data_IF_290516419970
#
_entry.id   IF_290516419970
#
_cell.length_a   1.000
_cell.length_b   1.000
_cell.length_c   1.000
_cell.angle_alpha   90.00
_cell.angle_beta   90.00
_cell.angle_gamma   90.00
#
_symmetry.space_group_name_H-M   'P 1'
#
loop_
_entity.id
_entity.type
_entity.pdbx_description
1 polymer ?
#
# COMPACT_ATOMS: atom_id res chain seq x y z
N UNK A 1 5.00 26.12 -7.08
CA UNK A 1 5.20 24.60 -6.46
C UNK A 1 6.03 24.28 -7.72
N UNK A 2 7.43 23.41 -7.57
CA UNK A 2 7.68 23.12 -8.54
C UNK A 2 7.41 21.58 -8.49
N UNK A 3 7.60 20.68 -9.95
CA UNK A 3 7.41 19.77 -10.26
C UNK A 3 7.83 18.22 -9.66
N UNK A 4 9.07 18.28 -8.84
CA UNK A 4 9.83 17.66 -8.06
C UNK A 4 9.05 17.37 -6.64
N UNK A 5 8.88 16.14 -6.61
CA UNK A 5 8.93 15.79 -4.97
C UNK A 5 10.32 15.85 -4.53
N UNK A 6 10.14 16.59 -3.10
CA UNK A 6 11.28 16.87 -1.87
C UNK A 6 11.71 15.93 -1.40
N UNK A 7 11.75 14.93 -0.82
CA UNK A 7 11.65 13.84 0.38
C UNK A 7 12.41 15.01 1.97
N UNK A 8 11.84 15.23 2.86
CA UNK A 8 12.22 15.47 3.49
C UNK A 8 13.87 14.75 4.66
N UNK A 9 14.63 15.20 5.13
CA UNK A 9 15.43 14.35 5.99
C UNK A 9 14.88 13.88 7.87
N UNK A 10 15.26 12.80 7.79
CA UNK A 10 14.59 12.24 9.26
C UNK A 10 14.41 12.90 10.55
N UNK A 11 15.82 13.90 10.39
CA UNK A 11 15.46 14.54 11.85
C UNK A 11 15.02 15.59 11.52
N UNK A 12 14.63 16.64 10.42
CA UNK A 12 13.24 17.36 10.27
C UNK A 12 11.94 16.94 10.03
N UNK A 13 11.79 15.67 10.09
CA UNK A 13 10.58 15.04 9.96
C UNK A 13 10.02 14.92 11.39
N UNK A 14 10.91 14.58 11.85
CA UNK A 14 11.19 13.88 13.66
C UNK A 14 10.61 15.64 14.20
N UNK A 15 11.23 16.24 14.44
CA UNK A 15 11.39 17.95 14.75
C UNK A 15 10.03 18.40 14.34
N UNK A 16 9.25 18.20 12.86
CA UNK A 16 8.14 18.77 12.45
C UNK A 16 7.18 18.04 12.99
N UNK A 17 7.23 16.97 13.40
CA UNK A 17 6.30 15.94 14.31
C UNK A 17 5.96 16.73 15.47
N UNK A 18 7.19 16.74 16.31
CA UNK A 18 7.17 16.98 17.49
C UNK A 18 6.78 18.26 17.88
N UNK A 19 7.63 19.26 17.61
CA UNK A 19 7.38 20.79 17.27
C UNK A 19 5.56 21.44 17.04
N UNK A 20 4.74 20.90 15.80
CA UNK A 20 3.64 20.62 15.56
C UNK A 20 2.81 20.60 16.48
N UNK A 21 3.05 19.06 17.04
CA UNK A 21 2.63 18.50 18.33
C UNK A 21 2.73 19.27 19.48
N UNK A 22 3.27 20.12 19.43
CA UNK A 22 3.72 20.40 21.02
C UNK A 22 2.73 21.88 20.67
N UNK A 23 3.22 22.63 19.57
CA UNK A 23 2.15 24.19 19.57
C UNK A 23 0.74 23.78 19.20
N UNK A 24 0.68 23.17 18.14
CA UNK A 24 -0.66 22.81 17.83
C UNK A 24 -1.87 21.59 17.99
N UNK A 25 -0.99 20.59 19.10
CA UNK A 25 -1.63 19.57 19.42
C UNK A 25 -2.36 18.71 17.91
N UNK A 26 -1.30 18.78 16.74
CA UNK A 26 -1.68 18.17 15.63
C UNK A 26 -0.24 17.62 14.90
N UNK A 27 -0.36 16.44 13.84
CA UNK A 27 0.45 16.07 13.06
C UNK A 27 0.33 16.21 11.87
N UNK A 28 0.99 17.08 11.01
CA UNK A 28 1.19 17.16 9.65
C UNK A 28 -0.58 17.81 9.37
N UNK A 29 -1.02 18.49 9.92
CA UNK A 29 -2.56 18.97 9.96
C UNK A 29 -3.54 18.08 10.45
N UNK A 30 -3.07 16.83 11.13
CA UNK A 30 -4.52 16.30 11.89
C UNK A 30 -4.40 16.38 12.74
N UNK A 31 -5.64 16.92 13.91
CA UNK A 31 -5.62 17.39 15.38
C UNK A 31 -5.63 16.24 15.88
N UNK A 32 -5.23 16.37 17.07
CA UNK A 32 -5.42 15.18 18.28
C UNK A 32 -6.47 14.44 18.15
N UNK A 33 -7.73 15.19 18.45
CA UNK A 33 -8.84 14.98 18.51
C UNK A 33 -9.54 13.76 17.47
N UNK A 34 -8.95 13.80 16.22
CA UNK A 34 -9.05 12.77 15.29
C UNK A 34 -7.26 11.63 15.30
N UNK A 35 -6.71 11.59 16.30
CA UNK A 35 -5.94 10.10 16.55
C UNK A 35 -6.95 9.39 16.67
N UNK A 36 -6.92 8.17 16.12
CA UNK A 36 -7.81 7.01 16.08
C UNK A 36 -7.12 6.01 17.33
N UNK A 37 -7.51 5.92 18.29
CA UNK A 37 -7.63 4.79 18.99
C UNK A 37 -8.00 3.37 19.17
N UNK A 38 -7.43 2.03 18.61
CA UNK A 38 -7.87 0.88 18.03
C UNK A 38 -8.46 0.24 19.54
N UNK A 39 -9.87 0.00 19.49
CA UNK A 39 -10.56 -0.85 20.70
C UNK A 39 -9.37 -2.58 21.09
N UNK A 40 -8.95 -2.08 22.34
CA UNK A 40 -8.35 -2.91 22.92
C UNK A 40 -8.76 -4.18 22.84
N UNK A 41 -7.90 -5.40 22.19
CA UNK A 41 -8.11 -7.26 21.88
C UNK A 41 -8.53 -7.40 20.68
N UNK A 42 -9.26 -6.28 20.01
CA UNK A 42 -9.74 -6.17 18.85
C UNK A 42 -8.12 -6.39 17.62
N UNK A 43 -7.93 -7.44 17.08
CA UNK A 43 -6.51 -7.58 16.11
C UNK A 43 -7.31 -7.94 14.73
N UNK A 44 -6.77 -7.41 13.73
CA UNK A 44 -7.00 -8.46 12.40
C UNK A 44 -5.50 -9.32 12.01
N UNK A 45 -5.19 -10.34 11.65
CA UNK A 45 -4.29 -11.58 11.06
C UNK A 45 -4.33 -11.55 9.66
N UNK A 46 -3.13 -11.26 9.30
CA UNK A 46 -2.72 -11.35 7.97
C UNK A 46 -1.52 -11.95 7.58
N UNK A 47 -2.00 -13.40 7.24
CA UNK A 47 -0.68 -13.88 6.74
C UNK A 47 0.54 -14.42 7.82
N UNK A 48 -0.06 -14.64 9.11
CA UNK A 48 1.04 -14.36 10.14
C UNK A 48 1.32 -13.62 11.12
N UNK A 49 0.95 -12.03 10.33
CA UNK A 49 1.24 -10.67 10.84
C UNK A 49 0.23 -10.52 11.75
N UNK A 50 -0.45 -9.45 12.00
CA UNK A 50 -1.35 -9.04 13.24
C UNK A 50 -1.23 -7.47 13.07
N UNK A 51 -2.64 -6.84 13.12
CA UNK A 51 -2.61 -5.14 12.82
C UNK A 51 -3.79 -5.34 13.24
N UNK A 52 -3.84 -3.77 14.24
CA UNK A 52 -5.02 -3.31 14.82
C UNK A 52 -6.91 -3.28 14.28
N UNK A 53 -6.73 -2.73 13.22
CA UNK A 53 -7.73 -2.43 12.39
C UNK A 53 -7.60 -3.26 10.59
N UNK A 54 -8.48 -3.88 9.91
CA UNK A 54 -8.42 -4.11 8.81
C UNK A 54 -8.65 -3.11 7.91
N UNK A 55 -8.56 -1.90 8.22
CA UNK A 55 -8.24 -1.17 6.62
C UNK A 55 -6.80 0.15 6.81
N UNK A 56 -6.57 0.33 5.68
CA UNK A 56 -5.76 0.93 5.42
C UNK A 56 -5.52 1.33 3.88
N UNK A 57 -4.54 2.23 3.84
CA UNK A 57 -3.93 2.99 2.46
C UNK A 57 -3.45 1.72 1.81
N UNK A 58 -4.32 1.95 0.44
CA UNK A 58 -3.53 1.00 -0.67
C UNK A 58 -2.64 1.83 -1.51
N UNK A 59 -1.62 0.81 -2.48
CA UNK A 59 -0.93 1.07 -3.24
C UNK A 59 -1.27 2.78 -4.14
N UNK A 60 -0.70 3.85 -4.07
CA UNK A 60 -0.57 5.38 -4.54
C UNK A 60 -0.13 6.33 -4.09
N UNK A 61 -0.36 7.21 -4.67
CA UNK A 61 -0.16 8.60 -3.72
C UNK A 61 -0.65 8.88 -2.75
N UNK A 62 -0.84 7.94 -1.99
CA UNK A 62 -0.97 8.29 -0.22
C UNK A 62 -0.36 7.56 0.25
N UNK A 63 0.58 6.57 0.03
CA UNK A 63 1.22 5.54 0.37
C UNK A 63 3.36 5.86 0.25
N UNK A 64 3.19 7.16 -0.59
CA UNK A 64 4.69 7.57 -1.43
C UNK A 64 5.62 8.12 -0.52
N UNK A 65 4.67 8.83 -0.03
CA UNK A 65 5.72 10.13 1.99
C UNK A 65 5.64 9.20 2.54
N UNK A 66 6.47 9.47 3.69
CA UNK A 66 6.50 9.25 4.71
C UNK A 66 5.50 9.74 5.96
N UNK A 67 5.18 11.09 5.19
CA UNK A 67 3.92 12.32 5.76
C UNK A 67 2.90 11.13 5.85
N UNK A 68 2.25 11.15 4.60
CA UNK A 68 1.45 10.06 4.23
C UNK A 68 0.69 9.27 5.04
N UNK A 69 1.89 8.27 4.85
CA UNK A 69 2.31 7.24 6.27
C UNK A 69 1.64 6.89 7.36
N UNK A 70 2.14 8.41 7.95
CA UNK A 70 2.31 8.70 9.05
C UNK A 70 0.93 9.68 9.84
N UNK A 71 0.68 10.26 8.86
CA UNK A 71 -1.47 10.48 8.87
C UNK A 71 -2.12 9.33 8.72
N UNK A 72 -1.59 8.20 7.97
CA UNK A 72 -2.57 7.30 7.60
C UNK A 72 -2.83 6.67 8.82
N UNK A 73 -1.84 6.64 9.44
CA UNK A 73 -2.02 5.48 10.84
C UNK A 73 -2.32 6.44 12.29
N UNK A 74 -2.32 7.57 11.97
CA UNK A 74 -2.86 8.86 12.84
C UNK A 74 -4.03 8.36 12.88
N UNK A 75 -4.81 8.26 11.34
CA UNK A 75 -6.11 8.77 11.69
C UNK A 75 -6.89 6.99 11.18
N UNK A 76 -5.91 5.76 11.84
CA UNK A 76 -6.47 4.47 12.04
C UNK A 76 -6.42 3.50 10.97
N UNK A 77 -5.62 3.80 9.59
CA UNK A 77 -5.14 2.94 8.76
C UNK A 77 -4.16 1.89 9.37
N UNK A 78 -4.58 0.54 8.80
CA UNK A 78 -3.16 -0.21 10.29
C UNK A 78 -3.12 -1.26 8.88
N UNK A 79 -3.21 -1.46 7.82
CA UNK A 79 -2.59 -2.28 7.07
C UNK A 79 -1.92 -1.36 5.33
N UNK A 80 -0.74 -0.95 5.98
CA UNK A 80 -0.33 0.08 4.88
C UNK A 80 0.20 -0.42 3.48
N UNK A 81 -0.46 -0.34 2.49
CA UNK A 81 0.40 -1.05 0.90
C UNK A 81 0.75 0.23 0.56
N UNK A 82 2.38 0.10 0.52
CA UNK A 82 3.48 0.74 0.07
C UNK A 82 3.12 1.14 -1.38
N UNK A 83 3.74 2.32 -2.12
CA UNK A 83 3.01 2.99 -3.49
C UNK A 83 4.10 1.65 -4.15
N UNK A 84 3.59 1.24 -4.87
CA UNK A 84 4.37 -0.02 -6.17
C UNK A 84 5.87 0.77 -6.76
N UNK A 85 6.48 -0.09 -6.30
CA UNK A 85 8.25 0.36 -7.28
C UNK A 85 7.99 -0.46 -8.21
N UNK A 86 9.25 0.29 -8.88
CA UNK A 86 9.13 -0.92 -10.43
C UNK A 86 11.24 -0.27 -10.88
N UNK A 87 11.44 -1.44 -11.86
CA UNK A 87 12.93 -0.84 -12.60
C UNK A 87 12.79 0.60 -13.46
N UNK A 88 11.81 0.73 -13.95
CA UNK A 88 11.83 2.45 -14.40
C UNK A 88 11.88 3.34 -13.57
N UNK A 89 12.20 3.80 -12.88
CA UNK A 89 12.02 4.40 -11.60
C UNK A 89 12.67 6.18 -12.14
N UNK A 90 12.57 6.51 -12.92
CA UNK A 90 13.11 7.56 -13.72
C UNK A 90 12.09 8.02 -14.56
N UNK A 91 11.11 7.82 -14.66
CA UNK A 91 9.70 8.60 -15.89
C UNK A 91 9.70 9.81 -16.08
N UNK A 92 9.46 10.55 -16.57
CA UNK A 92 9.45 11.68 -16.90
C UNK A 92 7.45 11.62 -17.17
N UNK A 93 6.89 12.20 -16.18
CA UNK A 93 5.37 12.44 -16.26
C UNK A 93 4.68 13.33 -16.85
N UNK A 94 3.74 13.23 -17.92
CA UNK A 94 3.13 14.56 -18.24
C UNK A 94 1.90 15.22 -17.35
N UNK A 95 2.10 16.05 -16.91
CA UNK A 95 1.36 16.78 -15.68
C UNK A 95 0.57 17.46 -16.18
N UNK A 96 -1.30 17.50 -15.65
CA UNK A 96 -1.48 16.92 -14.58
C UNK A 96 -1.25 15.27 -14.71
N UNK A 97 -0.77 14.51 -13.94
CA UNK A 97 -0.97 12.81 -13.95
C UNK A 97 -2.57 12.66 -13.42
N UNK A 98 -2.89 13.23 -12.11
CA UNK A 98 -4.60 12.60 -11.41
C UNK A 98 -4.95 13.95 -11.57
N UNK A 99 -6.38 13.30 -11.83
CA UNK A 99 -7.62 14.39 -11.57
C UNK A 99 -8.77 13.28 -10.39
N UNK A 100 -8.59 14.39 -9.40
CA UNK A 100 -9.08 13.63 -7.98
C UNK A 100 -10.14 14.69 -7.50
N UNK A 101 -11.81 14.20 -8.38
CA UNK A 101 -13.08 14.52 -8.28
C UNK A 101 -13.83 13.38 -7.51
N UNK A 102 -15.15 13.32 -7.92
CA UNK A 102 -15.80 12.19 -7.16
C UNK A 102 -15.09 10.93 -7.73
N UNK A 103 -15.34 10.75 -8.87
CA UNK A 103 -14.41 9.50 -10.05
C UNK A 103 -12.95 9.99 -9.85
N UNK A 104 -12.01 9.65 -9.52
CA UNK A 104 -10.80 10.09 -9.52
C UNK A 104 -10.32 9.10 -10.65
N UNK A 105 -9.31 10.05 -11.56
CA UNK A 105 -8.58 9.64 -13.04
C UNK A 105 -7.39 9.69 -12.46
N UNK A 106 -6.65 8.91 -13.49
CA UNK A 106 -4.77 8.95 -13.08
C UNK A 106 -4.57 8.47 -14.54
N UNK A 107 -3.24 8.85 -14.87
CA UNK A 107 -2.35 8.70 -15.72
C UNK A 107 -1.90 7.27 -15.25
N UNK A 108 -1.27 6.25 -16.48
CA UNK A 108 -0.90 5.10 -16.24
C UNK A 108 0.15 5.12 -15.13
N UNK A 109 0.94 6.28 -15.07
CA UNK A 109 2.22 6.34 -14.49
C UNK A 109 2.39 7.17 -13.76
N UNK A 110 2.58 7.00 -12.06
CA UNK A 110 2.32 8.31 -11.10
C UNK A 110 3.24 8.08 -9.86
N UNK A 111 4.18 7.41 -10.11
CA UNK A 111 5.34 7.42 -9.20
C UNK A 111 6.80 8.10 -9.76
N UNK A 112 6.57 9.11 -8.40
CA UNK A 112 7.66 10.02 -8.78
C UNK A 112 8.97 9.80 -8.28
N UNK A 113 8.95 8.66 -7.07
CA UNK A 113 10.31 8.75 -6.76
C UNK A 113 11.26 7.26 -7.24
N UNK A 114 12.37 7.12 -7.20
CA UNK A 114 13.38 6.37 -7.56
C UNK A 114 13.34 5.27 -6.45
N UNK A 115 13.57 3.70 -6.50
CA UNK A 115 13.73 2.92 -5.86
C UNK A 115 14.70 3.24 -4.51
N UNK A 116 15.56 3.89 -4.27
CA UNK A 116 16.22 4.56 -3.44
C UNK A 116 15.46 5.60 -2.49
N UNK A 117 14.98 6.32 -3.44
CA UNK A 117 13.71 7.27 -2.66
C UNK A 117 12.74 6.79 -1.77
N UNK A 118 12.22 6.11 -2.62
CA UNK A 118 10.90 5.03 -1.99
C UNK A 118 11.36 4.39 -0.90
N UNK A 119 12.47 3.78 -0.51
CA UNK A 119 13.02 3.10 0.01
C UNK A 119 12.90 3.75 1.53
N UNK A 120 13.53 5.11 1.39
CA UNK A 120 14.19 5.93 2.01
C UNK A 120 12.78 6.00 3.25
N UNK A 121 12.24 6.68 2.03
CA UNK A 121 10.75 7.17 2.52
C UNK A 121 9.89 6.37 3.53
N UNK A 122 10.12 4.64 2.97
CA UNK A 122 9.60 3.86 4.10
C UNK A 122 9.94 3.73 5.37
N UNK A 123 11.59 3.62 5.73
CA UNK A 123 12.46 3.64 6.57
C UNK A 123 12.30 4.58 7.66
N UNK A 124 11.76 6.24 7.00
CA UNK A 124 11.58 7.31 7.39
C UNK A 124 9.88 6.66 8.28
N UNK A 125 9.13 6.56 7.56
CA UNK A 125 7.57 6.06 8.45
C UNK A 125 8.07 4.97 8.72
N UNK A 126 8.55 3.95 9.42
CA UNK A 126 9.26 2.80 9.94
C UNK A 126 9.39 3.18 11.39
N UNK A 127 10.47 4.19 11.16
CA UNK A 127 10.93 4.66 13.23
C UNK A 127 9.75 6.01 13.04
N UNK A 128 8.92 6.65 12.08
CA UNK A 128 8.48 7.28 13.08
C UNK A 128 7.12 6.80 13.56
N UNK A 129 6.39 5.35 12.91
CA UNK A 129 5.63 5.17 13.72
C UNK A 129 5.71 3.79 14.62
N UNK A 130 7.18 3.36 14.43
CA UNK A 130 7.39 2.92 16.00
C UNK A 130 7.59 4.36 16.95
N UNK A 131 8.07 5.49 16.68
CA UNK A 131 8.02 6.43 17.75
C UNK A 131 6.62 6.66 18.35
N UNK A 132 5.90 7.02 17.38
CA UNK A 132 4.63 7.53 17.55
C UNK A 132 3.36 6.09 18.71
N UNK A 133 3.44 5.33 17.77
CA UNK A 133 2.76 4.20 18.91
C UNK A 133 3.72 4.13 20.12
N UNK A 134 4.74 4.53 20.33
CA UNK A 134 5.41 4.16 21.97
C UNK A 134 4.65 5.16 22.48
N UNK A 135 4.37 6.49 21.62
CA UNK A 135 3.97 8.14 22.38
C UNK A 135 2.70 8.12 22.71
N UNK A 136 1.46 7.22 21.66
CA UNK A 136 0.05 7.61 21.59
C UNK A 136 -0.64 5.63 22.33
N UNK A 137 -0.27 5.04 21.81
CA UNK A 137 -0.56 3.91 22.05
C UNK A 137 0.39 2.49 22.19
N UNK A 138 1.13 2.55 23.61
CA UNK A 138 1.87 1.38 24.36
C UNK A 138 1.52 0.34 24.17
N UNK A 139 1.75 -0.82 23.51
CA UNK A 139 1.05 -2.13 23.53
C UNK A 139 1.96 -3.15 23.73
N UNK A 140 2.06 -4.22 25.03
CA UNK A 140 2.66 -5.06 25.12
C UNK A 140 2.66 -6.14 23.79
N UNK A 141 1.65 -6.22 22.93
CA UNK A 141 1.63 -7.27 22.06
C UNK A 141 2.28 -6.60 20.54
N UNK A 142 3.63 -5.83 20.99
CA UNK A 142 4.00 -5.55 19.37
C UNK A 142 3.49 -4.69 18.32
N UNK A 143 3.94 -4.34 17.13
CA UNK A 143 3.33 -3.04 16.42
C UNK A 143 2.17 -3.31 15.64
N UNK A 144 1.36 -1.92 16.04
CA UNK A 144 -0.38 -2.12 15.15
C UNK A 144 -0.73 -2.17 14.10
N UNK A 145 0.49 -1.99 13.30
CA UNK A 145 0.71 -2.20 11.91
C UNK A 145 1.29 -2.99 10.97
N UNK A 146 0.53 -3.36 10.05
CA UNK A 146 1.92 -4.03 8.70
C UNK A 146 1.83 -3.10 7.49
N UNK A 147 3.40 -3.10 7.14
CA UNK A 147 3.95 -2.55 6.08
C UNK A 147 3.60 -4.04 5.03
N UNK A 148 3.07 -3.76 4.00
CA UNK A 148 3.21 -4.96 2.93
C UNK A 148 3.35 -4.02 1.64
N UNK A 149 4.56 -4.52 1.16
CA UNK A 149 5.40 -3.68 -0.17
C UNK A 149 4.52 -4.15 -1.48
N UNK A 150 4.82 -2.94 -2.50
CA UNK A 150 4.51 -3.56 -3.91
C UNK A 150 4.94 -3.10 -4.90
N UNK A 151 5.37 -4.12 -5.29
CA UNK A 151 6.53 -4.65 -6.73
C UNK A 151 5.20 -4.34 -8.20
N UNK A 152 5.85 -3.86 -9.24
CA UNK A 152 5.54 -4.33 -10.27
C UNK A 152 6.65 -4.18 -11.21
N UNK A 153 6.58 -4.51 -12.59
CA UNK A 153 6.70 -4.85 -13.95
C UNK A 153 6.97 -6.35 -13.86
N UNK A 154 7.99 -6.38 -15.11
CA UNK A 154 7.63 -8.41 -15.60
C UNK A 154 8.98 -8.76 -14.61
N UNK A 155 9.00 -10.13 -14.88
CA UNK A 155 9.84 -11.19 -13.59
C UNK A 155 11.22 -10.64 -13.89
N UNK A 156 11.75 -10.51 -15.11
CA UNK A 156 13.51 -10.13 -15.86
C UNK A 156 13.40 -8.67 -15.20
N UNK A 157 12.58 -7.62 -15.09
CA UNK A 157 13.12 -6.40 -14.03
C UNK A 157 12.77 -6.07 -12.87
N UNK A 158 12.00 -7.28 -11.73
CA UNK A 158 12.32 -7.97 -10.55
C UNK A 158 13.82 -8.22 -10.40
N UNK A 159 14.07 -9.21 -11.18
CA UNK A 159 15.41 -9.83 -11.12
C UNK A 159 16.75 -8.77 -10.67
N UNK A 160 16.57 -7.49 -11.38
CA UNK A 160 17.08 -6.36 -11.52
C UNK A 160 18.46 -6.31 -10.21
N UNK A 161 19.51 -6.17 -10.13
CA UNK A 161 19.82 -5.17 -9.33
C UNK A 161 19.24 -4.73 -8.51
N UNK A 162 18.73 -3.15 -8.56
CA UNK A 162 18.03 -2.64 -7.69
C UNK A 162 17.09 -3.08 -7.51
N UNK A 163 16.15 -3.49 -7.96
CA UNK A 163 14.76 -4.12 -7.81
C UNK A 163 15.07 -5.49 -6.39
N UNK A 164 16.14 -6.16 -6.78
CA UNK A 164 16.61 -7.01 -5.84
C UNK A 164 17.02 -6.05 -4.21
N UNK A 165 17.95 -5.39 -4.70
CA UNK A 165 18.41 -4.64 -3.17
C UNK A 165 16.91 -3.68 -2.96
N UNK A 166 15.94 -3.32 -3.40
CA UNK A 166 14.77 -2.49 -3.09
C UNK A 166 14.12 -3.56 -1.78
N UNK A 167 14.14 -5.26 -2.47
CA UNK A 167 12.77 -6.22 -1.93
C UNK A 167 14.21 -6.48 -0.76
N UNK A 168 15.30 -6.95 -0.78
CA UNK A 168 16.25 -7.44 0.19
C UNK A 168 16.21 -6.67 0.88
N UNK A 169 16.05 -5.30 0.99
CA UNK A 169 16.41 -4.30 2.15
C UNK A 169 15.01 -3.69 2.97
N UNK A 170 13.55 -4.01 2.52
CA UNK A 170 12.47 -4.45 3.01
C UNK A 170 12.49 -5.55 3.61
N UNK A 171 13.19 -7.11 3.44
CA UNK A 171 12.73 -7.61 3.79
C UNK A 171 13.57 -7.61 5.02
N UNK A 172 14.73 -7.24 4.80
CA UNK A 172 15.63 -7.25 6.59
C UNK A 172 16.99 -6.05 5.84
N UNK A 173 16.85 -4.82 6.65
CA UNK A 173 17.55 -3.95 7.00
C UNK A 173 18.79 -3.57 7.47
N UNK A 174 18.88 -5.14 8.07
CA UNK A 174 19.77 -4.94 9.03
C UNK A 174 21.33 -4.02 9.01
N UNK A 175 21.53 -4.64 7.52
CA UNK A 175 23.42 -4.32 7.21
C UNK A 175 23.23 -2.93 6.65
N UNK A 176 21.96 -2.07 6.26
CA UNK A 176 21.88 -1.11 5.47
C UNK A 176 22.48 -0.01 6.69
N UNK A 177 23.21 0.39 5.75
CA UNK A 177 24.34 1.96 6.60
C UNK A 177 22.88 3.01 7.24
N UNK A 178 21.70 3.04 6.05
CA UNK A 178 20.41 4.64 6.62
C UNK A 178 19.64 3.17 7.75
N UNK A 179 19.77 2.54 7.93
CA UNK A 179 19.19 1.85 9.19
C UNK A 179 20.05 2.31 10.45
N UNK A 180 20.91 1.99 10.64
CA UNK A 180 21.79 2.27 11.85
C UNK A 180 21.74 4.00 12.14
N UNK A 181 21.96 4.77 11.25
CA UNK A 181 21.95 6.07 11.17
C UNK A 181 20.87 6.56 11.51
N UNK A 182 19.41 5.99 10.86
CA UNK A 182 17.91 6.46 11.72
C UNK A 182 18.12 5.83 12.87
N UNK A 183 18.31 4.94 13.78
CA UNK A 183 18.49 4.00 15.03
C UNK A 183 19.57 4.95 15.35
N UNK A 184 20.62 5.35 15.65
CA UNK A 184 21.61 6.56 15.96
C UNK A 184 20.85 7.74 16.40
N UNK A 185 20.07 8.44 15.30
CA UNK A 185 19.61 9.75 14.92
C UNK A 185 18.71 9.74 16.28
N UNK A 186 17.93 8.55 16.29
CA UNK A 186 16.55 8.65 17.11
C UNK A 186 17.07 7.97 18.43
N UNK A 187 18.12 7.82 18.69
CA UNK A 187 18.76 7.10 20.29
C UNK A 187 19.30 8.18 20.78
N UNK A 188 19.85 9.36 19.70
CA UNK A 188 20.33 10.40 20.41
C UNK A 188 19.50 11.31 20.95
N UNK A 189 18.15 11.67 20.04
CA UNK A 189 17.21 12.21 20.31
C UNK A 189 16.42 12.11 21.65
N UNK A 190 16.13 10.20 21.87
CA UNK A 190 15.52 10.20 23.11
C UNK A 190 16.31 9.79 24.47
N UNK A 191 17.95 10.09 24.36
CA UNK A 191 18.62 10.02 25.27
C UNK A 191 18.62 11.30 25.83
N UNK A 192 17.85 12.34 25.08
CA UNK A 192 18.64 13.67 25.33
C UNK A 192 16.98 14.03 26.54
N UNK A 193 17.20 14.28 27.29
CA UNK A 193 16.28 14.68 28.62
C UNK A 193 15.91 16.26 28.48
N UNK A 194 16.45 17.21 28.13
CA UNK A 194 15.65 18.37 27.90
C UNK A 194 14.68 17.96 26.95
N UNK A 195 14.79 17.26 25.83
CA UNK A 195 13.61 16.72 24.91
C UNK A 195 12.84 15.83 25.47
N UNK A 196 12.84 15.06 25.73
CA UNK A 196 11.96 14.15 26.67
C UNK A 196 10.73 15.19 27.62
N UNK A 197 11.58 16.51 28.60
CA UNK A 197 11.02 17.53 29.52
C UNK A 197 10.02 18.62 28.72
N UNK A 198 10.91 19.06 27.80
CA UNK A 198 10.10 19.50 26.84
C UNK A 198 8.69 19.64 26.36
N UNK A 199 9.06 17.88 25.83
CA UNK A 199 7.33 17.20 25.34
C UNK A 199 7.01 16.41 25.73
N UNK A 200 6.86 16.75 27.60
CA UNK A 200 6.09 15.97 28.69
C UNK A 200 6.16 14.55 28.67
N UNK A 201 7.13 14.19 27.79
CA UNK A 201 7.76 12.37 27.56
C UNK A 201 8.36 11.93 28.95
N UNK A 202 8.37 12.35 30.07
CA UNK A 202 9.32 11.64 31.28
C UNK A 202 8.81 10.41 32.02
N UNK A 203 7.34 10.56 31.79
CA UNK A 203 6.80 9.09 32.38
C UNK A 203 7.08 7.93 31.36
N UNK A 204 7.63 7.99 30.14
CA UNK A 204 7.63 7.39 28.96
C UNK A 204 9.15 7.12 28.93
N UNK A 205 10.22 7.65 29.55
CA UNK A 205 11.29 7.36 29.39
C UNK A 205 12.21 6.49 29.22
N UNK A 206 12.24 5.34 30.09
CA UNK A 206 12.68 4.41 30.03
C UNK A 206 12.26 3.57 28.60
N UNK A 207 10.88 3.32 28.40
CA UNK A 207 10.28 2.72 27.26
C UNK A 207 10.87 3.20 25.67
N UNK A 208 10.80 4.84 25.73
CA UNK A 208 11.74 5.19 24.83
C UNK A 208 12.93 5.48 24.72
N UNK A 209 13.76 5.41 25.51
CA UNK A 209 15.37 5.22 25.90
C UNK A 209 15.75 3.60 25.13
N UNK A 210 14.78 2.95 25.70
CA UNK A 210 15.01 1.28 24.86
C UNK A 210 14.62 1.45 23.19
N UNK A 211 13.34 1.79 23.18
CA UNK A 211 12.45 2.15 21.59
C UNK A 211 13.82 1.81 20.38
N UNK A 212 14.81 2.77 20.42
CA UNK A 212 15.40 2.25 18.96
C UNK A 212 16.14 0.99 18.82
N UNK A 213 16.62 -0.14 19.82
CA UNK A 213 17.45 -0.91 20.14
C UNK A 213 16.32 -2.40 19.54
N UNK A 214 14.95 -1.95 19.53
CA UNK A 214 13.51 -2.97 19.61
C UNK A 214 13.13 -2.91 18.49
N UNK A 215 13.42 -1.86 17.89
CA UNK A 215 12.86 -1.25 16.04
C UNK A 215 13.15 -2.66 15.29
N UNK A 216 12.19 -3.55 14.47
CA UNK A 216 12.60 -4.68 13.93
C UNK A 216 13.57 -3.69 12.68
N UNK A 217 14.26 -4.72 12.22
CA UNK A 217 14.67 -4.42 11.02
C UNK A 217 14.15 -5.25 9.71
N UNK A 218 13.64 -5.93 9.93
CA UNK A 218 12.55 -6.73 9.05
C UNK A 218 10.92 -5.85 9.13
N UNK A 219 11.11 -4.65 7.51
CA UNK A 219 9.79 -4.24 7.37
C UNK A 219 8.54 -4.47 7.18
N UNK A 220 8.94 -5.79 6.33
CA UNK A 220 7.49 -6.41 5.56
C UNK A 220 7.85 -8.23 5.57
N UNK A 221 6.81 -8.30 5.63
CA UNK A 221 6.86 -10.08 5.58
C UNK A 221 5.52 -10.31 4.34
N UNK A 222 5.19 -9.28 3.64
CA UNK A 222 4.32 -9.79 1.83
C UNK A 222 4.71 -8.70 1.16
N UNK A 223 3.99 -9.16 -0.40
CA UNK A 223 4.14 -8.21 -1.47
C UNK A 223 2.93 -8.23 -2.08
N UNK A 224 2.54 -7.16 -2.54
CA UNK A 224 1.24 -6.50 -3.68
C UNK A 224 1.90 -6.70 -5.18
N UNK A 225 1.44 -8.09 -5.99
CA UNK A 225 2.31 -7.82 -7.22
C UNK A 225 1.30 -6.49 -8.07
N UNK A 226 1.68 -5.68 -8.36
CA UNK A 226 0.76 -4.57 -9.39
C UNK A 226 1.62 -5.17 -10.70
N UNK A 227 0.28 -5.76 -11.55
CA UNK A 227 0.76 -5.95 -12.57
C UNK A 227 0.30 -4.71 -14.00
N UNK A 228 0.96 -4.70 -14.72
CA UNK A 228 0.62 -3.56 -15.71
C UNK A 228 -0.80 -3.82 -16.34
N UNK A 229 -1.52 -3.39 -17.06
CA UNK A 229 -2.18 -3.30 -18.00
C UNK A 229 -1.97 -4.63 -18.97
N UNK A 230 -2.52 -5.23 -19.76
CA UNK A 230 -2.17 -6.29 -20.78
C UNK A 230 -0.96 -7.10 -20.90
N UNK A 231 -0.42 -7.24 -19.39
CA UNK A 231 0.27 -8.37 -18.52
C UNK A 231 0.10 -10.26 -18.76
N UNK A 232 0.98 -10.66 -19.48
CA UNK A 232 0.63 -11.95 -20.13
C UNK A 232 0.10 -12.69 -18.92
N UNK A 233 -0.93 -13.66 -18.62
CA UNK A 233 -0.80 -14.36 -17.35
C UNK A 233 -0.17 -15.29 -17.07
N UNK A 234 1.23 -15.92 -18.01
CA UNK A 234 2.18 -16.88 -17.83
C UNK A 234 2.97 -15.89 -16.75
N UNK A 235 3.35 -14.52 -17.19
CA UNK A 235 4.46 -13.49 -16.34
C UNK A 235 3.86 -13.31 -14.87
N UNK A 236 2.74 -13.42 -15.05
CA UNK A 236 1.82 -13.11 -13.48
C UNK A 236 2.07 -13.84 -12.38
N UNK A 237 1.95 -15.50 -13.22
CA UNK A 237 2.18 -16.37 -12.21
C UNK A 237 3.91 -16.71 -11.95
N UNK A 238 4.60 -16.53 -13.02
CA UNK A 238 6.30 -16.39 -13.01
C UNK A 238 6.52 -15.35 -11.55
N UNK A 239 5.97 -14.01 -11.59
CA UNK A 239 6.52 -13.38 -10.86
C UNK A 239 5.60 -13.70 -9.22
N UNK A 240 4.70 -14.34 -8.86
CA UNK A 240 4.25 -14.51 -8.16
C UNK A 240 4.91 -16.02 -7.73
N UNK A 241 5.30 -16.70 -8.49
CA UNK A 241 5.99 -17.88 -8.14
C UNK A 241 7.32 -17.69 -7.45
N UNK A 242 8.35 -17.00 -7.73
CA UNK A 242 9.67 -15.77 -7.54
C UNK A 242 9.24 -15.72 -6.30
N UNK A 243 7.98 -14.90 -5.81
CA UNK A 243 8.09 -14.32 -4.74
C UNK A 243 7.47 -15.35 -2.99
N UNK A 244 7.09 -16.31 -3.59
CA UNK A 244 6.69 -17.53 -2.73
C UNK A 244 7.90 -18.78 -2.51
N UNK A 245 8.82 -18.85 -3.81
CA UNK A 245 9.58 -20.22 -4.17
C UNK A 245 11.07 -18.99 -3.68
N UNK A 246 11.57 -18.50 -4.23
CA UNK A 246 12.83 -17.48 -3.76
C UNK A 246 12.90 -16.60 -3.13
N UNK A 247 11.67 -15.64 -2.65
CA UNK A 247 12.03 -14.40 -1.44
C UNK A 247 11.09 -15.25 -0.41
N UNK A 248 10.34 -16.19 -0.49
CA UNK A 248 9.77 -16.77 0.67
C UNK A 248 8.94 -15.89 1.48
N UNK A 249 8.14 -14.75 0.13
CA UNK A 249 7.42 -13.52 0.89
C UNK A 249 5.67 -14.22 1.00
N UNK A 250 5.17 -13.73 1.42
CA UNK A 250 3.26 -13.82 1.18
C UNK A 250 2.94 -12.91 0.59
N UNK A 251 2.31 -13.27 -0.41
CA UNK A 251 1.90 -12.46 -1.82
C UNK A 251 0.30 -12.58 -2.32
N UNK A 252 0.48 -11.29 -2.21
CA UNK A 252 -1.36 -11.06 -2.67
C UNK A 252 -0.76 -10.57 -5.03
N UNK A 253 -1.50 -11.15 -5.51
CA UNK A 253 -1.71 -10.81 -7.08
C UNK A 253 -3.02 -9.43 -7.07
N UNK A 254 -2.83 -8.54 -7.55
CA UNK A 254 -3.33 -7.66 -7.93
C UNK A 254 -4.14 -8.15 -8.82
N UNK A 255 -5.89 -7.89 -9.18
CA UNK A 255 -6.59 -8.42 -10.48
C UNK A 255 -7.07 -7.19 -10.92
N UNK A 256 -7.45 -6.90 -12.09
CA UNK A 256 -7.93 -6.02 -12.51
C UNK A 256 -9.89 -6.13 -12.74
N UNK A 257 -10.51 -4.93 -12.93
CA UNK A 257 -12.17 -5.33 -13.03
C UNK A 257 -12.19 -5.72 -14.29
N UNK A 258 -11.51 -5.81 -15.28
CA UNK A 258 -12.06 -6.88 -16.69
C UNK A 258 -11.61 -7.78 -16.62
N UNK A 259 -11.95 -8.32 -15.70
CA UNK A 259 -12.55 -10.08 -15.24
C UNK A 259 -13.63 -10.01 -15.57
N UNK A 260 -14.56 -9.33 -15.82
CA UNK A 260 -16.09 -9.33 -15.41
C UNK A 260 -16.43 -9.74 -17.07
N UNK A 261 -15.57 -9.17 -17.88
CA UNK A 261 -15.55 -8.98 -19.56
C UNK A 261 -16.28 -7.47 -19.81
N UNK A 262 -16.14 -7.20 -20.89
CA UNK A 262 -16.63 -5.82 -21.48
C UNK A 262 -17.98 -5.58 -21.34
N UNK A 263 -18.72 -6.60 -22.24
CA UNK A 263 -20.18 -6.36 -22.05
C UNK A 263 -20.80 -6.15 -20.34
N UNK A 264 -20.47 -6.84 -19.46
CA UNK A 264 -20.62 -7.39 -18.06
C UNK A 264 -20.66 -5.63 -17.66
N UNK A 265 -19.07 -5.48 -17.61
CA UNK A 265 -18.71 -4.08 -17.08
C UNK A 265 -19.63 -3.04 -17.53
N UNK A 266 -19.63 -2.93 -19.46
CA UNK A 266 -20.77 -2.07 -19.64
C UNK A 266 -22.12 -1.67 -19.11
N UNK A 267 -22.76 -3.32 -18.85
CA UNK A 267 -24.14 -2.66 -18.12
C UNK A 267 -23.80 -2.93 -17.00
N UNK A 268 -23.37 -2.78 -15.91
CA UNK A 268 -23.11 -2.56 -14.47
C UNK A 268 -22.94 -1.07 -14.46
N UNK A 269 -21.84 -0.42 -15.30
CA UNK A 269 -22.07 1.09 -15.37
C UNK A 269 -23.03 1.48 -15.73
N UNK A 270 -24.08 1.15 -16.80
CA UNK A 270 -24.77 1.50 -17.05
C UNK A 270 -26.24 1.69 -15.84
N UNK A 271 -26.32 0.28 -15.54
CA UNK A 271 -27.23 0.13 -14.58
C UNK A 271 -26.89 1.41 -13.32
N UNK A 272 -26.20 1.47 -12.92
CA UNK A 272 -25.35 2.29 -11.50
C UNK A 272 -25.56 3.91 -11.94
N UNK A 273 -25.76 3.97 -13.23
CA UNK A 273 -26.30 5.47 -13.95
C UNK A 273 -24.75 6.05 -14.19
N UNK A 274 -23.88 5.64 -14.60
CA UNK A 274 -22.06 5.52 -14.84
C UNK A 274 -21.83 5.29 -17.05
N UNK A 275 -23.00 5.40 -17.21
CA UNK A 275 -23.09 5.56 -18.48
C UNK A 275 -22.56 6.77 -19.64
N UNK A 276 -21.52 7.89 -18.74
CA UNK A 276 -20.79 9.08 -19.28
C UNK A 276 -18.95 8.33 -19.22
N UNK A 277 -19.12 6.76 -18.36
CA UNK A 277 -17.60 7.00 -18.77
C UNK A 277 -17.60 6.09 -19.64
N UNK A 278 -16.66 6.03 -21.24
CA UNK A 278 -16.13 5.83 -21.94
C UNK A 278 -15.05 4.48 -22.07
N UNK A 279 -15.31 3.28 -22.90
CA UNK A 279 -14.63 2.12 -22.62
C UNK A 279 -14.28 1.79 -23.93
N UNK A 280 -12.91 1.35 -24.24
CA UNK A 280 -12.57 0.24 -25.02
C UNK A 280 -12.48 -0.56 -24.97
N UNK A 281 -13.39 -1.73 -25.45
CA UNK A 281 -13.38 -2.76 -26.00
C UNK A 281 -12.25 -3.72 -26.28
N UNK A 282 -11.47 -3.84 -26.63
CA UNK A 282 -9.71 -4.01 -27.09
C UNK A 282 -8.92 -4.28 -25.80
N UNK A 283 -9.34 -3.15 -25.16
CA UNK A 283 -8.50 -3.11 -23.43
C UNK A 283 -8.57 -4.35 -22.84
N UNK A 284 -9.89 -5.13 -22.90
CA UNK A 284 -10.73 -6.14 -22.19
C UNK A 284 -9.84 -7.24 -23.14
N UNK A 285 -9.15 -7.44 -24.44
CA UNK A 285 -8.44 -8.18 -25.03
C UNK A 285 -7.50 -8.70 -24.60
N UNK A 286 -6.67 -7.88 -24.47
CA UNK A 286 -5.15 -7.87 -23.49
C UNK A 286 -5.54 -8.52 -22.68
N UNK A 287 -6.01 -8.18 -21.57
CA UNK A 287 -6.13 -8.48 -20.18
C UNK A 287 -6.42 -9.96 -19.86
N UNK A 288 -6.01 -10.15 -18.73
CA UNK A 288 -6.13 -11.67 -18.07
C UNK A 288 -7.74 -12.46 -17.89
N UNK A 289 -8.01 -13.26 -18.79
CA UNK A 289 -9.58 -13.58 -19.16
C UNK A 289 -9.41 -14.79 -17.60
N UNK A 290 -10.82 -14.33 -17.11
CA UNK A 290 -11.58 -15.28 -15.95
C UNK A 290 -11.06 -16.57 -16.06
N UNK A 291 -11.47 -17.27 -16.99
CA UNK A 291 -10.47 -18.60 -16.93
C UNK A 291 -9.66 -19.09 -16.46
N UNK A 292 -8.46 -18.50 -17.66
CA UNK A 292 -6.88 -18.29 -16.47
C UNK A 292 -6.43 -17.38 -15.47
N UNK A 293 -7.53 -16.73 -15.03
CA UNK A 293 -7.16 -16.38 -13.82
C UNK A 293 -7.71 -17.77 -12.70
N UNK A 294 -8.28 -18.12 -12.83
CA UNK A 294 -9.29 -19.20 -12.11
C UNK A 294 -7.86 -20.11 -11.56
N UNK A 295 -7.77 -20.70 -13.12
CA UNK A 295 -7.10 -21.82 -13.28
C UNK A 295 -5.25 -21.48 -12.43
N UNK A 296 -4.86 -19.98 -12.55
CA UNK A 296 -3.37 -19.75 -12.20
C UNK A 296 -3.44 -19.80 -10.52
N UNK A 297 -4.67 -18.72 -10.08
CA UNK A 297 -4.89 -18.94 -8.66
C UNK A 297 -4.92 -20.11 -8.27
N UNK A 298 -5.79 -21.09 -8.57
CA UNK A 298 -5.54 -22.51 -7.99
C UNK A 298 -4.51 -22.83 -7.66
N UNK A 299 -3.41 -23.19 -8.92
CA UNK A 299 -2.34 -23.26 -8.77
C UNK A 299 -0.86 -22.69 -7.66
N UNK A 300 -1.30 -21.22 -7.21
CA UNK A 300 -0.56 -20.49 -6.78
C UNK A 300 -1.12 -20.79 -5.51
N UNK A 301 -2.59 -20.98 -5.27
CA UNK A 301 -2.96 -20.70 -3.82
C UNK A 301 -2.33 -22.57 -3.21
N UNK A 302 -2.36 -23.57 -3.90
CA UNK A 302 -1.64 -25.04 -3.64
C UNK A 302 -0.34 -24.65 -3.53
N UNK A 303 0.51 -23.71 -4.32
CA UNK A 303 2.10 -23.77 -3.95
C UNK A 303 2.47 -22.61 -2.55
N UNK A 304 1.48 -21.76 -2.79
CA UNK A 304 1.68 -21.06 -1.34
C UNK A 304 1.50 -21.92 -0.16
N UNK A 305 0.18 -22.87 0.03
CA UNK A 305 0.18 -24.10 0.81
C UNK A 305 1.61 -25.10 1.28
N UNK A 306 2.26 -25.69 0.06
CA UNK A 306 3.22 -26.10 0.22
C UNK A 306 4.66 -25.42 0.66
N UNK A 307 4.67 -24.14 0.52
CA UNK A 307 5.56 -23.27 0.62
C UNK A 307 5.30 -22.52 2.72
N UNK A 308 4.34 -23.12 3.25
CA UNK A 308 3.63 -22.72 4.20
C UNK A 308 3.64 -21.06 4.11
N UNK A 309 3.45 -20.67 3.35
CA UNK A 309 2.99 -18.99 2.89
C UNK A 309 1.41 -19.10 2.73
N UNK A 310 1.07 -17.33 2.54
CA UNK A 310 -0.09 -16.80 2.67
C UNK A 310 -0.22 -16.74 1.41
N UNK A 311 -0.98 -16.86 0.21
CA UNK A 311 -1.27 -16.44 -1.13
C UNK A 311 -2.62 -15.67 -1.09
N UNK A 312 -3.44 -14.37 -1.78
CA UNK A 312 -4.49 -14.28 -2.39
C UNK A 312 -4.20 -13.02 -3.15
N UNK A 313 -5.57 -12.57 -3.23
CA UNK A 313 -5.99 -11.52 -4.56
C UNK A 313 -6.04 -10.01 -3.76
N UNK A 314 -5.48 -9.32 -4.66
CA UNK A 314 -5.86 -7.48 -4.45
C UNK A 314 -6.94 -6.86 -5.04
N UNK A 315 -7.96 -6.84 -4.47
CA UNK A 315 -9.12 -6.30 -5.83
C UNK A 315 -9.89 -5.14 -5.52
N UNK A 316 -9.62 -3.85 -6.77
CA UNK A 316 -8.76 -3.96 -8.12
C UNK A 316 -7.81 -3.31 -8.39
N UNK A 317 -7.06 -3.34 -9.44
CA UNK A 317 -6.56 -2.24 -9.85
C UNK A 317 -7.64 -1.35 -10.59
N UNK A 318 -7.27 -0.13 -11.01
CA UNK A 318 -7.90 0.78 -11.64
C UNK A 318 -8.59 0.10 -12.70
N UNK A 319 -9.88 0.74 -13.56
CA UNK A 319 -10.47 0.37 -14.87
C UNK A 319 -9.88 1.37 -16.21
N UNK A 320 -9.32 0.81 -17.20
CA UNK A 320 -9.02 1.95 -18.17
C UNK A 320 -10.30 2.31 -19.32
N UNK A 321 -9.91 3.69 -18.99
CA UNK A 321 -11.47 4.53 -19.80
C UNK A 321 -10.79 5.17 -20.77
N UNK A 322 -11.61 5.79 -21.49
CA UNK A 322 -11.51 6.65 -22.83
C UNK A 322 -11.19 7.91 -21.79
N UNK A 323 -9.94 8.59 -22.16
CA UNK A 323 -9.92 10.22 -21.81
C UNK A 323 -10.57 11.08 -22.72
N UNK A 324 -11.96 11.38 -21.67
CA UNK A 324 -13.09 12.43 -22.26
C UNK A 324 -13.31 13.75 -21.58
N UNK A 325 -12.27 13.45 -20.92
CA UNK A 325 -12.16 15.40 -19.69
C UNK A 325 -11.54 15.80 -20.61
N UNK A 326 -10.80 15.54 -20.99
CA UNK A 326 -9.16 16.84 -21.78
C UNK A 326 -8.55 17.15 -20.13
N UNK A 327 -8.69 16.82 -19.03
CA UNK A 327 -7.83 16.91 -17.83
C UNK A 327 -6.61 16.56 -17.50
N UNK A 328 -6.72 15.65 -18.42
CA UNK A 328 -5.17 14.59 -18.10
C UNK A 328 -4.58 14.96 -19.73
N UNK A 329 -3.64 14.13 -19.28
CA UNK A 329 -2.96 14.24 -21.01
C UNK A 329 -3.13 12.69 -21.67
N UNK A 330 -2.86 12.22 -22.85
CA UNK A 330 -3.65 11.07 -23.83
C UNK A 330 -4.83 10.48 -23.92
N UNK A 331 -4.98 9.59 -24.16
CA UNK A 331 -6.37 9.07 -24.96
C UNK A 331 -7.04 8.39 -24.11
N UNK A 332 -6.30 7.58 -23.00
CA UNK A 332 -6.55 6.99 -21.68
C UNK A 332 -6.69 7.47 -20.59
N UNK A 333 -7.27 7.13 -19.60
CA UNK A 333 -6.88 7.31 -18.02
C UNK A 333 -8.09 6.54 -17.15
N UNK A 334 -7.38 5.89 -16.04
CA UNK A 334 -7.33 5.33 -15.15
C UNK A 334 -8.02 5.70 -14.24
N UNK A 335 -9.84 4.76 -14.13
CA UNK A 335 -10.69 5.15 -13.37
C UNK A 335 -10.89 4.57 -11.84
N UNK A 336 -10.64 5.02 -10.59
CA UNK A 336 -11.12 4.86 -9.27
C UNK A 336 -12.21 5.65 -8.61
N UNK A 337 -12.69 5.21 -7.61
CA UNK A 337 -13.40 6.04 -6.71
C UNK A 337 -14.63 5.15 -6.73
N UNK A 338 -15.51 5.91 -6.57
CA UNK A 338 -17.11 5.47 -6.16
C UNK A 338 -17.39 4.73 -7.55
N UNK A 339 -17.61 5.13 -8.42
CA UNK A 339 -17.61 4.08 -9.60
C UNK A 339 -17.23 2.88 -10.15
N UNK A 340 -16.07 2.41 -9.46
CA UNK A 340 -14.89 1.78 -9.34
C UNK A 340 -15.53 0.44 -8.29
N UNK A 341 -16.69 0.71 -7.18
CA UNK A 341 -16.94 -0.44 -6.29
C UNK A 341 -18.13 -1.12 -7.06
N UNK A 342 -19.15 -1.15 -7.76
CA UNK A 342 -19.99 -1.89 -8.55
C UNK A 342 -19.16 -3.18 -8.79
N UNK A 343 -18.06 -2.76 -9.76
CA UNK A 343 -16.97 -3.74 -10.41
C UNK A 343 -16.83 -4.55 -9.79
N UNK A 344 -15.56 -3.91 -8.56
CA UNK A 344 -14.73 -4.93 -7.99
C UNK A 344 -15.56 -5.75 -6.98
N UNK A 345 -16.77 -5.34 -6.14
CA UNK A 345 -17.47 -6.11 -5.61
C UNK A 345 -18.34 -7.05 -6.42
N UNK A 346 -18.07 -7.00 -7.85
CA UNK A 346 -18.87 -8.26 -8.43
C UNK A 346 -17.54 -9.06 -8.71
N UNK A 347 -16.20 -8.86 -8.92
CA UNK A 347 -15.23 -9.09 -9.39
C UNK A 347 -14.81 -10.45 -7.79
N UNK A 348 -15.00 -9.57 -6.41
CA UNK A 348 -15.06 -10.15 -5.26
C UNK A 348 -15.83 -11.56 -5.11
N UNK A 349 -17.14 -11.25 -5.88
CA UNK A 349 -18.29 -12.13 -5.43
C UNK A 349 -18.22 -13.15 -6.70
N UNK A 350 -17.69 -12.85 -7.81
CA UNK A 350 -17.08 -14.34 -8.79
C UNK A 350 -16.15 -15.07 -8.55
N UNK A 351 -14.66 -14.26 -7.76
CA UNK A 351 -14.04 -15.27 -7.23
C UNK A 351 -14.19 -15.83 -5.67
N UNK A 352 -14.82 -15.43 -4.66
CA UNK A 352 -15.33 -15.89 -3.55
C UNK A 352 -16.49 -17.33 -4.19
N UNK A 353 -17.61 -16.92 -5.10
CA UNK A 353 -17.81 -18.33 -5.71
C UNK A 353 -17.28 -19.31 -6.42
N UNK A 354 -15.89 -18.91 -6.97
CA UNK A 354 -15.26 -20.01 -7.10
C UNK A 354 -14.36 -20.73 -6.68
N UNK A 355 -13.74 -20.02 -5.48
CA UNK A 355 -12.99 -20.43 -3.94
C UNK A 355 -13.56 -20.87 -3.13
N UNK A 356 -15.10 -21.26 -2.91
CA UNK A 356 -15.84 -21.09 -1.72
C UNK A 356 -15.67 -20.69 -0.68
N UNK A 357 -15.51 -19.08 -0.68
CA UNK A 357 -14.54 -18.32 0.48
C UNK A 357 -13.26 -18.09 0.81
N UNK A 358 -12.63 -19.41 0.09
CA UNK A 358 -11.30 -20.08 0.68
C UNK A 358 -10.02 -19.08 0.15
N UNK A 359 -10.35 -18.18 -0.67
CA UNK A 359 -9.42 -17.38 -1.29
C UNK A 359 -9.31 -15.72 -0.69
N UNK A 360 -8.12 -15.68 0.05
CA UNK A 360 -8.08 -14.51 0.60
C UNK A 360 -8.20 -13.34 -0.27
N UNK A 361 -8.96 -12.42 0.26
CA UNK A 361 -9.44 -11.08 -0.77
C UNK A 361 -8.42 -10.07 0.21
N UNK A 362 -7.92 -9.12 -0.22
CA UNK A 362 -7.40 -7.89 -0.02
C UNK A 362 -8.26 -6.74 -0.59
N UNK A 363 -8.94 -6.11 -0.20
CA UNK A 363 -9.93 -5.03 -1.19
C UNK A 363 -9.65 -3.18 -1.13
N UNK A 364 -9.68 -3.26 -2.39
CA UNK A 364 -9.28 -1.44 -2.66
C UNK A 364 -10.14 -1.04 -4.00
N UNK A 365 -10.87 -1.24 -4.67
CA UNK A 365 -12.28 -1.00 -5.32
C UNK A 365 -13.00 -0.10 -5.00
N UNK A 366 -12.96 1.39 -4.64
CA UNK A 366 -14.39 2.27 -4.88
C UNK A 366 -14.78 2.33 -3.22
N UNK A 367 -14.25 1.34 -2.15
CA UNK A 367 -14.99 1.38 -0.72
C UNK A 367 -15.08 2.44 0.07
N UNK A 368 -16.04 2.94 0.70
CA UNK A 368 -16.33 4.26 1.23
C UNK A 368 -16.81 3.86 2.80
N UNK A 369 -16.91 4.97 3.48
CA UNK A 369 -17.78 4.71 5.13
C UNK A 369 -18.89 4.16 5.01
N UNK A 370 -19.45 3.97 4.00
CA UNK A 370 -20.57 3.26 4.23
C UNK A 370 -21.19 1.50 3.51
N UNK A 371 -19.42 1.58 2.87
CA UNK A 371 -19.69 0.08 2.21
C UNK A 371 -18.58 -0.80 3.06
N UNK A 372 -17.47 -0.13 4.01
CA UNK A 372 -16.26 -0.64 4.03
C UNK A 372 -16.57 -1.98 4.98
N UNK A 373 -17.72 -1.79 5.99
CA UNK A 373 -17.98 -3.00 7.16
C UNK A 373 -18.97 -4.13 6.41
N UNK A 374 -19.54 -3.44 5.31
CA UNK A 374 -20.29 -4.78 4.42
C UNK A 374 -19.34 -5.47 3.67
N UNK A 375 -18.18 -4.84 3.59
CA UNK A 375 -16.88 -5.22 2.83
C UNK A 375 -16.36 -5.94 3.34
N UNK A 376 -16.21 -5.74 4.86
CA UNK A 376 -14.98 -6.80 5.49
C UNK A 376 -16.16 -7.94 6.27
N UNK A 377 -17.50 -7.80 5.95
CA UNK A 377 -17.73 -9.33 7.25
C UNK A 377 -18.39 -10.14 6.31
N UNK A 378 -18.00 -10.22 4.62
CA UNK A 378 -18.25 -10.74 3.63
C UNK A 378 -16.89 -11.53 3.09
#
# INVERSE_FOLDING_TARGET
>A
MGDIMRPIPFEELLTRIFDEYQQQRSIFGIPEQQFYSPVKGKTVSVFGETCATPVGPAAGPHTQLAQNIVTSWLTGGRFIELKTVQILDRLELEKPCIDAEDECFNTEWSTEFTLLKAWDEYLKAWFALHLLEAMFQPSDSGKSFIFNMSVGYNLEGIKQPPMQQFIDNMMDASDHPKFAQYRDTLNKLLQDDAFLARHGLQEKRESLQALPARIPTSMVQGVTLSTMHGCPPHEIEAICRYMLEEKGLNTFVKLNPTLLGYARVREILDVCGFGYIGLKEESFDHDLKLTQALEMLERLMALAKEKSLGFGVKLTNTLGTINNKGALPGEEMYMSGRALFPLSINVAAVLSRAFDGKLPISYSGGASQLTIRDIFDT
#
